data_IF_949909637137
#
_entry.id   IF_949909637137
#
_cell.length_a   1.000
_cell.length_b   1.000
_cell.length_c   1.000
_cell.angle_alpha   90.00
_cell.angle_beta   90.00
_cell.angle_gamma   90.00
#
_symmetry.space_group_name_H-M   'P 1'
#
loop_
_entity.id
_entity.type
_entity.pdbx_description
1 polymer ?
#
# COMPACT_ATOMS: atom_id res chain seq x y z
N UNK A 1 18.73 10.84 25.31
CA UNK A 1 17.88 12.14 25.20
C UNK A 1 16.71 11.04 24.81
N UNK A 2 15.37 11.82 24.77
CA UNK A 2 14.28 11.23 24.74
C UNK A 2 13.60 12.10 23.54
N UNK A 3 13.25 12.36 22.78
CA UNK A 3 12.31 12.90 21.88
C UNK A 3 10.93 12.31 21.60
N UNK A 4 10.11 13.33 22.42
CA UNK A 4 8.44 12.42 22.22
C UNK A 4 8.26 13.51 20.94
N UNK A 5 7.77 12.99 19.92
CA UNK A 5 6.83 12.79 18.43
C UNK A 5 5.44 13.26 18.85
N UNK A 6 4.68 14.29 18.80
CA UNK A 6 3.02 14.42 19.05
C UNK A 6 2.56 14.37 17.32
N UNK A 7 1.96 13.36 17.27
CA UNK A 7 1.10 12.98 15.93
C UNK A 7 0.24 14.16 16.20
N UNK A 8 -0.44 15.22 14.79
CA UNK A 8 -1.38 16.10 14.91
C UNK A 8 -2.05 15.40 13.91
N UNK A 9 -3.17 14.88 13.69
CA UNK A 9 -4.16 14.72 12.81
C UNK A 9 -4.97 15.44 12.65
N UNK A 10 -5.30 16.20 11.27
CA UNK A 10 -6.09 17.34 10.55
C UNK A 10 -6.67 16.22 9.01
N UNK A 11 -7.90 16.44 9.23
CA UNK A 11 -9.07 16.16 8.30
C UNK A 11 -9.09 17.38 7.50
N UNK A 12 -8.91 17.74 6.43
CA UNK A 12 -10.27 18.56 5.52
C UNK A 12 -9.63 18.63 4.32
N UNK A 13 -10.34 18.11 2.58
CA UNK A 13 -12.01 18.66 2.57
C UNK A 13 -11.37 19.65 1.62
N UNK A 14 -11.50 19.85 -0.03
CA UNK A 14 -12.11 20.42 -1.07
C UNK A 14 -11.26 21.25 -1.49
N UNK A 15 -11.29 20.83 -3.04
CA UNK A 15 -11.60 21.81 -4.23
C UNK A 15 -10.75 22.68 -5.45
N UNK A 16 -11.02 22.53 -6.32
CA UNK A 16 -10.32 23.41 -7.64
C UNK A 16 -9.39 23.25 -8.34
N UNK A 17 -10.00 22.74 -9.64
CA UNK A 17 -9.83 23.10 -11.05
C UNK A 17 -8.38 23.76 -11.64
N UNK A 18 -8.36 23.65 -13.15
CA UNK A 18 -8.54 23.19 -13.78
C UNK A 18 -7.27 22.77 -15.24
N UNK A 19 -7.41 21.77 -16.24
CA UNK A 19 -7.10 21.91 -17.38
C UNK A 19 -7.48 20.75 -18.21
N UNK A 20 -8.24 21.50 -19.28
CA UNK A 20 -8.96 20.54 -19.93
C UNK A 20 -7.83 20.50 -21.34
N UNK A 21 -7.96 19.35 -22.19
CA UNK A 21 -7.90 19.10 -23.78
C UNK A 21 -8.35 18.47 -24.44
N UNK A 22 -8.89 18.68 -25.23
CA UNK A 22 -9.62 18.67 -26.96
C UNK A 22 -10.06 16.71 -26.94
N UNK A 23 -11.02 16.96 -27.42
CA UNK A 23 -11.08 15.12 -28.08
C UNK A 23 -10.74 15.25 -29.37
N UNK A 24 -10.56 13.94 -29.67
CA UNK A 24 -10.55 13.09 -31.00
C UNK A 24 -11.28 12.30 -31.02
N UNK A 25 -12.62 12.39 -31.98
CA UNK A 25 -13.52 11.78 -33.16
C UNK A 25 -12.95 10.02 -33.88
N UNK A 26 -13.51 9.21 -32.72
CA UNK A 26 -13.41 7.94 -34.03
C UNK A 26 -14.40 7.39 -33.20
N UNK A 27 -15.66 6.58 -34.43
CA UNK A 27 -16.62 6.39 -35.03
C UNK A 27 -16.81 4.78 -34.44
N UNK A 28 -18.36 4.89 -34.17
CA UNK A 28 -18.93 3.35 -33.57
C UNK A 28 -18.98 2.59 -34.35
N UNK A 29 -19.44 1.30 -33.98
CA UNK A 29 -20.49 0.41 -34.95
C UNK A 29 -21.00 -0.34 -33.64
N UNK A 30 -22.15 0.15 -33.27
CA UNK A 30 -23.37 -0.93 -32.30
C UNK A 30 -24.16 -1.89 -33.56
N UNK A 31 -24.30 -3.34 -32.80
CA UNK A 31 -25.04 -4.06 -33.24
C UNK A 31 -25.90 -4.70 -32.30
N UNK A 32 -26.85 -4.47 -31.94
CA UNK A 32 -27.71 -5.12 -30.57
C UNK A 32 -28.74 -6.33 -31.37
N UNK A 33 -29.04 -7.13 -30.74
CA UNK A 33 -30.36 -7.85 -30.73
C UNK A 33 -30.97 -8.73 -29.32
N UNK A 34 -31.98 -8.21 -28.81
CA UNK A 34 -33.53 -8.31 -27.91
C UNK A 34 -32.92 -9.98 -26.97
N UNK A 35 -33.83 -9.51 -26.22
CA UNK A 35 -34.96 -10.23 -25.47
C UNK A 35 -34.90 -11.89 -25.24
N UNK A 36 -35.68 -12.11 -24.38
CA UNK A 36 -36.32 -12.90 -23.94
C UNK A 36 -36.84 -13.12 -22.31
N UNK A 37 -38.25 -12.94 -22.67
CA UNK A 37 -39.41 -12.51 -21.43
C UNK A 37 -40.01 -14.24 -21.12
N UNK A 38 -40.30 -14.71 -19.71
CA UNK A 38 -41.14 -15.60 -18.81
C UNK A 38 -40.50 -16.18 -18.58
N UNK A 39 -40.94 -16.96 -17.16
CA UNK A 39 -42.11 -17.51 -16.65
C UNK A 39 -42.04 -17.57 -15.07
N UNK A 40 -42.11 -17.71 -14.35
CA UNK A 40 -43.51 -17.80 -13.63
C UNK A 40 -43.41 -19.19 -12.97
N UNK A 41 -42.95 -19.38 -11.69
CA UNK A 41 -43.82 -20.12 -10.50
C UNK A 41 -43.18 -19.94 -9.30
N UNK A 42 -44.15 -19.57 -8.67
CA UNK A 42 -44.14 -19.53 -7.10
C UNK A 42 -44.15 -21.17 -6.83
N UNK A 43 -42.87 -21.38 -5.95
CA UNK A 43 -43.47 -22.60 -5.10
C UNK A 43 -44.26 -22.11 -3.77
N UNK A 44 -45.30 -23.54 -3.30
CA UNK A 44 -45.69 -23.15 -2.15
C UNK A 44 -45.33 -22.60 -0.62
N UNK A 45 -45.96 -22.31 0.32
CA UNK A 45 -45.95 -21.99 1.61
C UNK A 45 -46.47 -23.27 2.39
N UNK A 46 -45.12 -23.95 2.99
CA UNK A 46 -45.63 -25.00 3.86
C UNK A 46 -44.76 -24.73 4.79
N UNK A 47 -45.96 -24.56 5.67
CA UNK A 47 -45.85 -23.92 7.27
C UNK A 47 -45.25 -25.20 7.85
N UNK A 48 -43.55 -25.27 8.01
CA UNK A 48 -43.19 -26.38 8.89
C UNK A 48 -43.19 -25.70 10.56
N UNK A 49 -43.30 -27.05 11.15
CA UNK A 49 -43.39 -26.50 12.62
C UNK A 49 -41.93 -26.01 13.74
N UNK A 50 -41.96 -25.04 14.40
CA UNK A 50 -40.84 -24.86 14.86
C UNK A 50 -39.67 -25.82 15.47
N UNK A 51 -39.15 -26.60 15.04
CA UNK A 51 -38.21 -27.79 15.05
C UNK A 51 -36.96 -27.04 16.23
N UNK A 52 -36.67 -27.60 17.31
CA UNK A 52 -35.50 -26.87 18.45
C UNK A 52 -34.56 -26.70 18.42
N UNK A 53 -34.46 -25.41 18.73
CA UNK A 53 -32.80 -24.85 18.16
C UNK A 53 -31.55 -25.34 18.98
N UNK A 54 -30.91 -26.46 18.31
CA UNK A 54 -29.93 -27.27 19.34
C UNK A 54 -28.95 -25.64 18.49
N UNK A 55 -28.50 -25.79 20.29
CA UNK A 55 -27.23 -25.13 20.72
C UNK A 55 -25.93 -25.78 19.97
N UNK A 56 -26.02 -25.60 18.64
CA UNK A 56 -24.52 -26.15 18.03
C UNK A 56 -23.20 -25.31 18.77
N UNK A 57 -22.69 -25.93 19.90
CA UNK A 57 -21.32 -25.78 20.21
C UNK A 57 -20.59 -25.35 19.20
N UNK A 58 -20.02 -24.24 18.41
CA UNK A 58 -18.97 -24.16 17.63
C UNK A 58 -17.97 -23.86 18.10
N UNK A 59 -16.82 -25.62 17.99
CA UNK A 59 -15.89 -25.79 18.55
C UNK A 59 -14.80 -24.51 18.22
N UNK A 60 -13.89 -23.90 18.70
CA UNK A 60 -12.99 -23.33 18.10
C UNK A 60 -12.41 -23.33 17.16
N UNK A 61 -12.13 -23.46 15.96
CA UNK A 61 -11.42 -24.27 15.16
C UNK A 61 -9.71 -23.78 15.16
N UNK A 62 -9.29 -25.31 15.29
CA UNK A 62 -8.00 -24.67 15.77
C UNK A 62 -7.35 -24.10 14.49
N UNK A 63 -5.96 -23.38 15.11
CA UNK A 63 -5.69 -22.09 14.57
C UNK A 63 -4.46 -22.74 13.23
N UNK A 64 -5.13 -22.31 12.53
CA UNK A 64 -4.20 -22.77 10.88
C UNK A 64 -2.92 -23.02 11.55
N UNK A 65 -2.13 -23.47 10.83
CA UNK A 65 -0.70 -24.09 10.83
C UNK A 65 0.36 -22.71 10.67
N UNK A 66 1.54 -22.32 10.68
CA UNK A 66 1.93 -21.88 10.28
C UNK A 66 2.67 -21.70 9.00
N UNK A 67 3.02 -21.08 8.05
CA UNK A 67 3.18 -21.55 6.57
C UNK A 67 4.50 -21.25 6.80
N UNK A 68 4.74 -22.23 5.77
CA UNK A 68 6.45 -23.18 5.85
C UNK A 68 7.38 -22.08 4.61
N UNK A 69 8.77 -22.27 5.19
CA UNK A 69 9.22 -20.72 4.11
C UNK A 69 9.66 -21.64 3.01
N UNK A 70 9.37 -20.39 2.57
CA UNK A 70 10.22 -20.89 0.70
C UNK A 70 11.82 -20.97 0.87
N UNK A 71 12.29 -21.73 -0.03
CA UNK A 71 13.87 -21.69 -0.66
C UNK A 71 14.36 -20.21 -0.66
N UNK A 72 15.63 -20.89 -0.12
CA UNK A 72 16.41 -19.59 -0.26
C UNK A 72 16.78 -18.91 -1.24
N UNK A 73 16.78 -17.32 -1.45
CA UNK A 73 16.68 -16.41 -2.71
C UNK A 73 18.03 -16.80 -3.03
N UNK A 74 17.87 -16.69 -4.71
CA UNK A 74 19.27 -16.51 -5.15
C UNK A 74 19.50 -15.28 -4.91
N UNK A 75 20.72 -14.22 -4.87
CA UNK A 75 21.07 -13.28 -4.81
C UNK A 75 22.39 -12.80 -5.27
N UNK A 76 22.11 -12.06 -6.60
CA UNK A 76 23.52 -11.92 -7.18
C UNK A 76 23.96 -10.27 -6.98
N UNK A 77 24.85 -9.69 -7.43
CA UNK A 77 25.16 -8.47 -7.57
C UNK A 77 24.60 -8.03 -8.68
N UNK A 78 23.47 -6.43 -8.34
CA UNK A 78 22.91 -5.60 -9.35
C UNK A 78 22.62 -4.35 -8.68
N UNK A 79 22.22 -3.71 -9.88
CA UNK A 79 22.14 -2.65 -9.54
C UNK A 79 20.56 -1.90 -10.11
N UNK A 80 19.69 -1.56 -9.26
CA UNK A 80 18.37 -1.15 -9.82
C UNK A 80 18.27 0.47 -9.89
N UNK A 81 18.27 0.75 -10.65
CA UNK A 81 18.52 2.23 -10.97
C UNK A 81 16.83 2.73 -11.13
N UNK A 82 16.10 3.25 -10.09
CA UNK A 82 14.99 3.54 -10.09
C UNK A 82 14.42 5.39 -10.76
N UNK A 83 15.71 5.99 -10.37
CA UNK A 83 15.48 7.02 -11.03
C UNK A 83 16.70 8.27 -11.10
N UNK A 84 17.38 9.10 -11.79
CA UNK A 84 18.91 9.38 -12.33
C UNK A 84 19.61 9.82 -10.61
N UNK A 85 18.61 9.73 -9.64
CA UNK A 85 19.26 10.37 -8.30
C UNK A 85 19.27 8.92 -7.05
N UNK A 86 18.67 7.78 -7.80
CA UNK A 86 18.23 6.89 -6.73
C UNK A 86 18.56 5.91 -7.36
N UNK A 87 19.22 4.64 -6.80
CA UNK A 87 19.56 3.17 -7.36
C UNK A 87 19.65 2.54 -5.65
N UNK A 88 19.30 1.53 -5.88
CA UNK A 88 19.83 0.20 -4.95
C UNK A 88 20.67 -0.34 -5.96
N UNK A 89 21.29 -0.54 -5.11
CA UNK A 89 23.17 -1.97 -5.48
C UNK A 89 22.63 -2.49 -4.62
N UNK A 90 22.40 -4.10 -5.10
CA UNK A 90 22.52 -5.12 -4.27
C UNK A 90 23.75 -6.05 -4.99
N UNK A 91 25.04 -6.05 -3.48
CA UNK A 91 26.22 -6.51 -3.66
C UNK A 91 26.15 -7.89 -3.21
N UNK A 92 27.75 -8.51 -3.06
CA UNK A 92 27.88 -9.66 -3.70
C UNK A 92 27.74 -10.26 -1.98
N UNK A 93 27.96 -9.42 -0.73
CA UNK A 93 27.58 -9.91 0.35
C UNK A 93 26.56 -10.08 0.82
N UNK A 94 25.24 -9.88 -0.42
CA UNK A 94 24.00 -9.66 -0.15
C UNK A 94 23.46 -8.68 0.52
N UNK A 95 24.24 -7.40 0.67
CA UNK A 95 23.32 -6.50 1.22
C UNK A 95 23.13 -5.49 0.21
N UNK A 96 22.08 -4.62 0.44
CA UNK A 96 21.37 -3.48 -0.62
C UNK A 96 22.12 -2.15 -0.14
N UNK A 97 22.39 -1.45 -0.80
CA UNK A 97 23.00 -0.17 -0.80
C UNK A 97 22.25 0.89 -1.64
N UNK A 98 21.62 2.32 -0.76
CA UNK A 98 21.44 3.38 -1.66
C UNK A 98 22.37 4.47 -1.00
N UNK A 99 22.29 5.13 -1.97
CA UNK A 99 23.08 6.39 -1.96
C UNK A 99 24.53 6.19 -1.13
N UNK A 100 24.91 5.15 -0.89
CA UNK A 100 26.36 4.32 -0.11
C UNK A 100 25.90 3.92 1.55
N UNK A 101 24.29 3.80 1.49
CA UNK A 101 23.85 3.58 3.07
C UNK A 101 23.31 1.97 2.80
N UNK A 102 23.84 1.34 3.83
CA UNK A 102 23.12 0.06 3.79
C UNK A 102 22.18 0.63 4.14
N UNK A 103 20.65 -0.13 3.73
CA UNK A 103 19.49 -0.40 3.99
C UNK A 103 18.72 -1.71 4.23
N UNK A 104 19.28 -2.63 3.38
CA UNK A 104 18.81 -3.89 3.96
C UNK A 104 19.61 -4.97 3.92
N UNK A 105 19.60 -6.37 3.92
CA UNK A 105 20.11 -7.75 3.84
C UNK A 105 19.51 -8.73 3.73
N UNK A 106 19.97 -9.16 2.50
CA UNK A 106 19.15 -10.95 2.30
C UNK A 106 20.02 -12.42 3.52
N UNK A 107 19.15 -12.59 3.74
CA UNK A 107 19.30 -13.34 5.02
C UNK A 107 18.13 -14.75 4.12
N UNK A 108 18.94 -15.87 3.52
CA UNK A 108 17.67 -16.92 3.19
C UNK A 108 16.96 -16.53 2.23
N UNK A 109 15.23 -16.73 3.05
CA UNK A 109 14.25 -16.10 2.28
C UNK A 109 13.65 -15.04 2.75
N UNK A 110 14.62 -14.12 3.47
CA UNK A 110 14.08 -13.23 3.94
C UNK A 110 15.46 -12.11 4.18
N UNK A 111 14.36 -10.62 3.77
CA UNK A 111 15.95 -9.51 3.75
C UNK A 111 15.16 -8.70 4.93
N UNK A 112 16.19 -8.36 5.86
CA UNK A 112 16.15 -7.60 6.83
C UNK A 112 16.54 -6.14 6.74
N UNK A 113 15.74 -4.95 7.06
CA UNK A 113 15.32 -4.08 7.37
C UNK A 113 16.48 -3.15 8.32
N UNK A 114 18.18 -2.59 7.85
CA UNK A 114 18.86 -2.08 8.82
C UNK A 114 18.02 -1.15 9.88
N UNK A 115 17.18 0.67 9.09
CA UNK A 115 16.91 0.91 9.87
C UNK A 115 15.38 1.08 10.25
N UNK A 116 14.72 0.31 10.03
CA UNK A 116 13.09 0.02 10.24
C UNK A 116 13.04 -1.15 11.28
N UNK A 117 13.43 -1.42 11.83
CA UNK A 117 13.72 -3.06 12.08
C UNK A 117 12.91 -4.06 11.94
N UNK A 118 12.35 -4.35 10.43
CA UNK A 118 11.50 -4.49 9.56
C UNK A 118 12.00 -5.30 8.71
N UNK A 119 10.98 -6.57 8.39
CA UNK A 119 11.88 -7.98 7.43
C UNK A 119 10.52 -8.08 6.52
N UNK A 120 11.15 -8.62 5.60
CA UNK A 120 10.19 -9.27 4.42
C UNK A 120 10.43 -10.36 4.07
N UNK A 121 9.72 -11.42 4.55
CA UNK A 121 9.84 -12.96 5.04
C UNK A 121 9.34 -13.51 3.41
N UNK A 122 9.62 -14.23 2.61
CA UNK A 122 8.91 -15.15 1.27
C UNK A 122 8.79 -16.76 1.81
N UNK A 123 7.43 -17.03 1.88
CA UNK A 123 6.92 -18.31 2.75
C UNK A 123 6.52 -19.08 1.27
N UNK A 124 6.89 -20.87 1.28
CA UNK A 124 6.81 -21.43 0.12
C UNK A 124 5.43 -21.75 -0.67
N UNK A 125 4.53 -21.03 -0.42
CA UNK A 125 2.95 -20.70 -1.41
C UNK A 125 3.42 -19.36 -1.81
N UNK A 126 4.44 -18.49 -1.83
CA UNK A 126 5.04 -17.24 -2.79
C UNK A 126 4.40 -16.33 -1.51
N UNK A 127 3.73 -16.15 -0.41
CA UNK A 127 3.22 -15.00 0.39
C UNK A 127 4.36 -14.76 0.86
N UNK A 128 4.66 -13.35 1.07
CA UNK A 128 5.27 -12.46 1.10
C UNK A 128 4.89 -11.75 2.74
N UNK A 129 5.42 -11.88 3.57
CA UNK A 129 5.30 -11.30 5.15
C UNK A 129 6.01 -10.26 5.32
N UNK A 130 5.24 -8.76 5.56
CA UNK A 130 6.55 -7.62 5.71
C UNK A 130 5.58 -7.14 7.32
N UNK A 131 6.96 -7.26 8.03
CA UNK A 131 6.61 -7.08 9.66
C UNK A 131 7.41 -5.84 9.75
N UNK A 132 6.58 -4.98 10.89
CA UNK A 132 5.25 -5.43 11.26
C UNK A 132 4.27 -5.51 10.01
N UNK A 133 3.35 -6.71 10.45
CA UNK A 133 2.06 -6.55 9.40
C UNK A 133 1.75 -5.59 8.68
N UNK A 134 1.74 -5.47 7.54
CA UNK A 134 1.64 -4.71 6.53
C UNK A 134 -0.01 -5.06 6.28
N UNK A 135 -1.09 -3.81 5.89
CA UNK A 135 -2.49 -4.45 5.47
C UNK A 135 -2.36 -5.01 4.23
N UNK A 136 -1.83 -4.73 3.36
CA UNK A 136 -2.09 -5.69 2.16
C UNK A 136 -1.16 -7.06 1.99
N UNK A 137 -1.98 -7.67 1.59
CA UNK A 137 -1.24 -8.99 0.90
C UNK A 137 -0.36 -8.76 -0.13
N UNK A 138 0.49 -9.04 -0.02
CA UNK A 138 1.67 -9.54 -1.19
C UNK A 138 2.05 -10.83 -1.43
N UNK A 139 2.26 -11.27 -2.76
CA UNK A 139 2.43 -12.31 -3.11
C UNK A 139 3.45 -12.81 -4.24
N UNK A 140 4.20 -13.90 -4.54
CA UNK A 140 4.79 -13.77 -5.70
C UNK A 140 3.76 -15.27 -6.08
N UNK A 141 3.60 -15.02 -7.85
CA UNK A 141 2.66 -16.02 -8.53
C UNK A 141 3.71 -16.85 -9.36
N UNK A 142 3.25 -18.16 -10.15
CA UNK A 142 3.98 -19.47 -10.49
C UNK A 142 5.14 -18.53 -11.51
N UNK A 143 4.90 -17.60 -12.15
CA UNK A 143 5.76 -16.51 -13.22
C UNK A 143 7.22 -15.63 -12.60
N UNK A 144 6.73 -15.75 -10.76
CA UNK A 144 7.72 -15.29 -9.86
C UNK A 144 7.51 -13.63 -10.15
N UNK A 145 6.24 -13.26 -11.02
CA UNK A 145 5.67 -11.70 -10.38
C UNK A 145 5.22 -11.67 -9.07
N UNK A 146 5.20 -9.82 -8.76
CA UNK A 146 4.77 -9.67 -7.21
C UNK A 146 3.21 -9.34 -7.69
N UNK A 147 2.14 -10.08 -7.01
CA UNK A 147 0.75 -9.56 -6.96
C UNK A 147 0.33 -8.78 -5.54
N UNK A 148 -0.09 -7.80 -5.32
CA UNK A 148 -0.31 -6.38 -4.38
C UNK A 148 -1.80 -7.15 -4.57
N UNK A 149 -2.42 -7.51 -2.86
CA UNK A 149 -3.91 -7.28 -2.87
C UNK A 149 -4.80 -5.96 -3.35
N UNK A 150 -5.66 -5.76 -4.29
CA UNK A 150 -6.38 -4.73 -4.84
C UNK A 150 -5.78 -4.24 -6.63
N UNK A 151 -4.86 -5.25 -7.25
CA UNK A 151 -4.98 -5.06 -8.12
C UNK A 151 -3.28 -4.59 -8.75
N UNK A 152 -2.18 -4.35 -8.17
CA UNK A 152 -1.45 -3.97 -8.01
C UNK A 152 -0.28 -4.87 -8.46
N UNK A 153 0.60 -5.24 -9.31
CA UNK A 153 1.68 -5.87 -10.08
C UNK A 153 2.89 -5.28 -10.54
N UNK A 154 4.24 -6.31 -10.16
CA UNK A 154 5.42 -5.80 -10.23
C UNK A 154 5.90 -7.04 -11.11
N UNK A 155 6.59 -6.99 -12.40
CA UNK A 155 7.08 -8.18 -13.01
C UNK A 155 8.39 -7.61 -13.92
N UNK A 156 9.46 -8.67 -13.30
CA UNK A 156 10.81 -8.36 -14.20
C UNK A 156 10.81 -9.25 -15.31
N UNK A 157 11.04 -9.32 -16.49
CA UNK A 157 11.52 -9.85 -17.68
C UNK A 157 12.78 -10.47 -17.70
N UNK A 158 12.91 -11.42 -18.42
CA UNK A 158 14.30 -12.04 -18.76
C UNK A 158 15.39 -11.05 -19.07
N UNK A 159 15.07 -9.65 -19.57
CA UNK A 159 16.10 -9.08 -20.10
C UNK A 159 16.40 -8.06 -18.60
N UNK A 160 15.74 -7.86 -17.65
CA UNK A 160 15.64 -7.15 -16.33
C UNK A 160 14.83 -5.85 -16.63
N UNK A 161 13.85 -5.83 -17.42
CA UNK A 161 12.85 -4.94 -17.84
C UNK A 161 11.73 -4.86 -16.94
N UNK A 162 11.14 -3.36 -16.07
CA UNK A 162 10.24 -3.91 -15.21
C UNK A 162 8.90 -3.50 -15.62
N UNK A 163 8.04 -4.39 -14.89
CA UNK A 163 6.69 -3.15 -15.46
C UNK A 163 6.26 -3.40 -14.00
N UNK A 164 5.62 -2.19 -13.78
CA UNK A 164 4.54 -1.95 -12.49
C UNK A 164 3.08 -1.46 -12.85
N UNK A 165 2.25 -2.14 -12.38
CA UNK A 165 1.05 -1.83 -12.32
C UNK A 165 0.34 -1.04 -10.86
N UNK A 166 0.24 0.07 -10.70
CA UNK A 166 0.01 0.30 -9.55
C UNK A 166 -1.69 -0.45 -9.17
N UNK A 167 -2.17 -0.26 -7.63
CA UNK A 167 -3.52 -1.49 -7.14
C UNK A 167 -4.41 -1.19 -8.01
N UNK A 168 -4.78 0.57 -8.47
CA UNK A 168 -6.22 0.97 -9.33
C UNK A 168 -5.84 0.64 -10.86
N UNK A 169 -4.87 0.16 -10.86
CA UNK A 169 -4.79 -0.29 -12.34
C UNK A 169 -4.21 0.74 -13.18
N UNK A 170 -3.90 1.69 -12.48
CA UNK A 170 -2.82 2.78 -13.05
C UNK A 170 -1.74 2.83 -13.75
N UNK A 171 -1.23 2.98 -14.68
CA UNK A 171 0.29 3.26 -15.14
C UNK A 171 1.17 3.33 -13.96
N UNK A 172 2.56 2.84 -13.40
CA UNK A 172 3.40 3.65 -12.87
C UNK A 172 3.67 5.00 -12.37
N UNK A 173 4.11 5.62 -11.37
CA UNK A 173 4.66 6.97 -11.03
C UNK A 173 5.23 7.52 -12.60
N UNK A 174 4.56 8.57 -12.92
CA UNK A 174 5.71 9.36 -14.15
C UNK A 174 7.25 9.60 -13.31
N UNK A 175 7.96 9.18 -14.11
CA UNK A 175 9.18 8.85 -13.79
C UNK A 175 9.87 7.93 -13.13
N UNK A 176 9.05 6.38 -12.58
CA UNK A 176 8.81 5.56 -12.31
C UNK A 176 9.42 4.52 -13.64
N UNK A 177 10.55 4.28 -13.82
CA UNK A 177 11.13 3.41 -14.81
C UNK A 177 12.13 2.96 -14.64
N UNK A 178 12.22 1.79 -13.85
CA UNK A 178 13.64 1.70 -13.00
C UNK A 178 13.92 0.19 -14.04
N UNK A 179 15.36 1.00 -14.10
CA UNK A 179 16.47 -0.06 -14.60
C UNK A 179 17.55 -1.15 -13.89
N UNK A 180 17.46 -2.41 -14.16
CA UNK A 180 17.83 -3.58 -13.64
C UNK A 180 19.37 -3.57 -14.36
N UNK A 181 20.39 -3.45 -13.89
CA UNK A 181 22.04 -3.77 -14.29
C UNK A 181 22.38 -5.18 -13.69
N UNK A 182 23.01 -5.58 -14.39
CA UNK A 182 24.02 -7.27 -13.97
C UNK A 182 22.46 -8.23 -13.35
N UNK A 183 21.56 -7.85 -14.07
CA UNK A 183 20.24 -8.88 -13.90
C UNK A 183 20.79 -10.76 -14.33
N UNK A 184 20.40 -11.32 -13.29
CA UNK A 184 20.60 -13.06 -13.74
C UNK A 184 19.04 -13.40 -13.36
N UNK A 185 18.08 -14.43 -14.36
CA UNK A 185 17.07 -14.75 -14.04
C UNK A 185 16.83 -15.40 -12.44
N UNK A 186 17.70 -15.94 -12.00
CA UNK A 186 17.77 -16.48 -10.49
C UNK A 186 17.59 -15.81 -9.97
N UNK A 187 17.85 -14.66 -9.63
CA UNK A 187 17.65 -13.73 -8.80
C UNK A 187 16.40 -12.77 -8.75
N UNK A 188 15.36 -13.14 -9.80
CA UNK A 188 14.19 -12.33 -10.07
C UNK A 188 13.49 -12.29 -8.86
N UNK A 189 13.38 -13.19 -7.67
CA UNK A 189 12.91 -12.76 -6.50
C UNK A 189 13.46 -12.08 -6.11
N UNK A 190 14.44 -11.85 -5.47
CA UNK A 190 15.40 -10.87 -4.59
C UNK A 190 15.52 -9.53 -5.47
N UNK A 191 15.28 -9.50 -6.75
CA UNK A 191 15.37 -7.68 -7.19
C UNK A 191 13.98 -7.34 -7.53
N UNK A 192 12.79 -8.20 -6.87
CA UNK A 192 11.88 -8.07 -7.10
C UNK A 192 11.17 -7.97 -5.75
N UNK A 193 11.66 -8.36 -4.88
CA UNK A 193 11.65 -7.69 -3.35
C UNK A 193 12.30 -6.58 -3.48
N UNK A 194 13.90 -6.34 -3.60
CA UNK A 194 14.41 -4.98 -3.75
C UNK A 194 13.63 -3.70 -4.13
N UNK A 195 12.94 -3.88 -5.37
CA UNK A 195 12.25 -2.97 -6.02
C UNK A 195 10.66 -2.65 -5.19
N UNK A 196 10.11 -3.71 -4.72
CA UNK A 196 9.12 -3.83 -3.78
C UNK A 196 9.27 -2.32 -2.39
N UNK A 197 10.45 -2.44 -2.09
CA UNK A 197 11.24 -1.69 -0.77
C UNK A 197 11.25 -0.44 -1.43
N UNK A 198 11.83 -0.01 -2.76
CA UNK A 198 11.80 0.89 -3.28
C UNK A 198 10.62 1.49 -3.65
N UNK A 199 9.42 0.88 -3.80
CA UNK A 199 7.99 1.18 -3.97
C UNK A 199 7.52 2.00 -2.47
N UNK A 200 7.89 0.95 -1.33
CA UNK A 200 7.59 1.22 -0.14
C UNK A 200 7.78 2.72 0.43
N UNK A 201 9.36 2.41 -0.06
CA UNK A 201 10.24 4.20 0.73
C UNK A 201 10.01 5.28 -0.03
N UNK A 202 9.60 5.24 -1.61
CA UNK A 202 9.39 6.41 -2.66
C UNK A 202 7.85 6.54 -2.58
N UNK A 203 7.02 5.83 -1.67
CA UNK A 203 5.01 6.36 -1.82
C UNK A 203 5.32 7.14 -0.15
N UNK A 204 6.17 7.50 0.04
CA UNK A 204 6.50 7.66 1.35
C UNK A 204 6.35 9.23 1.83
N UNK A 205 6.67 9.96 0.80
CA UNK A 205 6.98 11.48 0.75
C UNK A 205 6.20 12.66 1.47
N UNK A 206 6.45 12.77 2.69
CA UNK A 206 5.38 13.52 3.45
C UNK A 206 5.11 14.82 2.31
N UNK A 207 3.92 15.10 2.63
CA UNK A 207 3.54 16.54 1.51
C UNK A 207 3.65 17.29 2.31
N UNK A 208 4.44 18.34 1.62
CA UNK A 208 5.60 19.48 2.15
C UNK A 208 4.78 19.98 3.43
N UNK A 209 5.58 20.46 4.17
CA UNK A 209 5.05 21.27 5.33
C UNK A 209 4.13 22.45 4.64
N UNK A 210 2.99 22.74 5.05
CA UNK A 210 1.71 24.02 4.55
C UNK A 210 2.93 25.02 5.63
N UNK A 211 3.12 25.74 4.34
CA UNK A 211 3.86 27.09 4.66
C UNK A 211 3.69 27.70 6.02
N UNK A 212 4.42 28.52 6.79
CA UNK A 212 4.32 29.01 8.39
C UNK A 212 3.39 29.72 8.13
N UNK A 213 2.05 30.35 9.05
CA UNK A 213 0.92 30.60 8.81
C UNK A 213 1.63 31.89 9.63
N UNK A 214 1.68 33.05 9.30
CA UNK A 214 1.91 34.47 9.48
C UNK A 214 1.01 34.62 10.35
N UNK A 215 1.62 34.55 12.11
CA UNK A 215 -0.26 35.22 13.00
C UNK A 215 -0.24 36.26 12.36
N UNK A 216 -1.34 36.66 11.91
CA UNK A 216 -1.98 37.72 12.30
C UNK A 216 -1.83 38.09 13.45
N UNK A 217 -1.40 39.81 14.40
CA UNK A 217 -1.86 40.20 14.80
C UNK A 217 -2.70 39.42 15.93
N UNK A 218 -3.21 39.28 16.73
CA UNK A 218 -4.24 39.30 17.90
C UNK A 218 -5.10 40.82 18.33
N UNK A 219 -6.13 41.00 17.73
CA UNK A 219 -6.69 42.21 18.14
C UNK A 219 -6.74 42.50 19.42
N UNK A 220 -6.26 43.50 20.01
CA UNK A 220 -6.96 43.72 21.37
C UNK A 220 -7.49 43.76 21.97
N UNK A 221 -8.48 42.98 23.12
CA UNK A 221 -9.38 43.08 23.57
C UNK A 221 -9.85 44.44 24.45
N UNK A 222 -10.61 45.46 23.63
CA UNK A 222 -11.33 46.80 24.62
C UNK A 222 -13.02 45.63 24.19
N UNK A 223 -13.17 45.36 26.03
CA UNK A 223 -14.27 44.87 26.38
C UNK A 223 -14.63 45.42 27.62
N UNK A 224 -15.82 46.41 27.69
CA UNK A 224 -15.85 47.94 28.89
C UNK A 224 -16.90 46.65 29.90
N UNK A 225 -16.55 46.90 31.03
CA UNK A 225 -17.39 46.46 31.93
C UNK A 225 -18.65 46.59 31.95
N UNK A 226 -19.88 46.12 32.80
CA UNK A 226 -20.91 46.39 32.70
C UNK A 226 -21.10 46.53 34.48
N UNK A 227 -21.13 47.59 34.74
CA UNK A 227 -21.86 47.67 36.26
C UNK A 227 -23.25 46.99 36.21
N UNK A 228 -23.64 46.60 37.22
CA UNK A 228 -25.23 45.91 37.40
C UNK A 228 -25.08 46.06 39.07
N UNK A 229 -25.96 47.10 39.42
CA UNK A 229 -26.23 47.23 41.13
C UNK A 229 -27.95 46.00 41.15
N UNK A 230 -27.31 45.75 42.04
CA UNK A 230 -28.27 44.95 42.62
C UNK A 230 -28.72 45.10 43.87
N UNK A 231 -30.35 45.56 43.96
CA UNK A 231 -30.50 46.31 45.59
C UNK A 231 -30.73 44.68 46.66
N UNK A 232 -30.64 45.46 47.94
CA UNK A 232 -30.78 44.24 49.02
C UNK A 232 -32.60 44.18 49.38
N UNK A 233 -32.91 43.55 49.99
CA UNK A 233 -33.70 43.23 51.56
C UNK A 233 -33.28 42.34 52.23
N UNK A 234 -33.50 43.43 53.48
CA UNK A 234 -33.69 43.33 54.78
C UNK A 234 -33.73 41.77 55.44
N UNK A 235 -32.91 41.92 56.62
CA UNK A 235 -33.69 41.78 57.92
C UNK A 235 -32.68 42.24 58.61
#
# INVERSE_FOLDING_TARGET
MKMTTKVLLVASLLAGCSSTPEPTEAEATATATAAATADMESPPETTAAPAATETATATAAAPAPAPEPAADLAVVPMKIAIDPKTAIEIKADKALYTKGKKIATFDKNTMKLEELDQHMSVWKDGTIEIKPASQKKVKFNEKDEIEIEGGGKLAIDDKGKVTVVAPDNKPAPKGFAPVVTGFKPEARRAASLALLLALMTTTAEPAPAPPPTERAPSPKATGAAPTSTAPAPKK
#
